data_IF_780795506930
#
_entry.id   IF_780795506930
#
_cell.length_a   1.000
_cell.length_b   1.000
_cell.length_c   1.000
_cell.angle_alpha   90.00
_cell.angle_beta   90.00
_cell.angle_gamma   90.00
#
_symmetry.space_group_name_H-M   'P 1'
#
loop_
_entity.id
_entity.type
_entity.pdbx_description
1 polymer ?
#
# COMPACT_ATOMS: atom_id res chain seq x y z
N UNK A 1 -35.29 -67.53 121.06
CA UNK A 1 -35.30 -66.19 120.53
C UNK A 1 -34.27 -66.40 119.37
N UNK A 2 -33.12 -67.05 119.91
CA UNK A 2 -31.65 -67.27 119.15
C UNK A 2 -31.69 -67.62 117.31
N UNK A 3 -32.86 -68.69 117.13
CA UNK A 3 -32.82 -68.81 115.98
C UNK A 3 -33.71 -67.95 114.99
N UNK A 4 -34.47 -67.22 115.66
CA UNK A 4 -35.50 -66.14 114.59
C UNK A 4 -34.35 -65.13 114.37
N UNK A 5 -33.44 -64.72 115.28
CA UNK A 5 -32.68 -63.57 114.79
C UNK A 5 -31.75 -63.87 113.44
N UNK A 6 -31.05 -65.00 113.54
CA UNK A 6 -30.81 -65.63 112.77
C UNK A 6 -30.97 -65.60 111.30
N UNK A 7 -32.29 -65.98 111.48
CA UNK A 7 -33.10 -66.59 110.19
C UNK A 7 -33.35 -64.46 109.39
N UNK A 8 -33.72 -63.95 110.32
CA UNK A 8 -33.57 -62.34 110.01
C UNK A 8 -32.76 -61.86 109.27
N UNK A 9 -31.23 -61.72 110.09
CA UNK A 9 -29.93 -61.72 109.45
C UNK A 9 -29.80 -62.33 108.13
N UNK A 10 -30.23 -63.44 108.10
CA UNK A 10 -29.95 -64.67 106.82
C UNK A 10 -30.82 -63.71 105.46
N UNK A 11 -32.26 -63.04 105.78
CA UNK A 11 -32.97 -62.71 105.13
C UNK A 11 -32.58 -61.65 104.72
N UNK A 12 -32.08 -60.60 105.52
CA UNK A 12 -31.13 -59.00 104.85
C UNK A 12 -30.20 -59.17 104.02
N UNK A 13 -29.05 -60.33 104.65
CA UNK A 13 -28.47 -60.34 103.72
C UNK A 13 -28.36 -60.86 102.29
N UNK A 14 -29.64 -61.70 102.15
CA UNK A 14 -30.40 -61.75 100.63
C UNK A 14 -30.41 -60.80 99.89
N UNK A 15 -31.16 -60.15 100.68
CA UNK A 15 -31.62 -58.49 99.80
C UNK A 15 -30.36 -57.59 99.74
N UNK A 16 -29.44 -57.66 100.36
CA UNK A 16 -28.35 -57.07 99.91
C UNK A 16 -27.42 -57.32 99.32
N UNK A 17 -27.41 -58.73 98.75
CA UNK A 17 -26.99 -59.61 97.57
C UNK A 17 -27.02 -59.08 96.25
N UNK A 18 -28.36 -58.60 95.71
CA UNK A 18 -29.41 -58.29 94.89
C UNK A 18 -29.35 -56.88 94.82
N UNK A 19 -28.53 -56.04 95.39
CA UNK A 19 -27.99 -54.27 95.22
C UNK A 19 -27.55 -54.13 94.56
N UNK A 20 -26.48 -54.67 94.32
CA UNK A 20 -25.16 -54.68 93.76
C UNK A 20 -25.72 -54.58 91.95
N UNK A 21 -26.23 -55.76 91.52
CA UNK A 21 -26.57 -55.69 89.94
C UNK A 21 -27.55 -54.69 89.36
N UNK A 22 -28.21 -54.19 90.32
CA UNK A 22 -28.72 -52.63 89.81
C UNK A 22 -28.26 -51.66 89.74
N UNK A 23 -27.32 -51.17 90.71
CA UNK A 23 -25.79 -50.23 90.23
C UNK A 23 -25.28 -50.54 89.32
N UNK A 24 -24.89 -51.47 89.12
CA UNK A 24 -24.07 -52.00 88.18
C UNK A 24 -24.64 -51.82 86.20
N UNK A 25 -26.18 -52.13 86.86
CA UNK A 25 -27.06 -51.82 85.56
C UNK A 25 -27.33 -50.72 84.93
N UNK A 26 -27.33 -49.83 86.41
CA UNK A 26 -27.64 -48.05 86.02
C UNK A 26 -26.26 -47.69 85.50
N UNK A 27 -24.91 -47.91 86.43
CA UNK A 27 -24.09 -47.46 85.65
C UNK A 27 -23.42 -47.88 84.01
N UNK A 28 -23.86 -49.29 83.50
CA UNK A 28 -23.73 -49.72 81.78
C UNK A 28 -24.86 -48.90 81.41
N UNK A 29 -26.10 -48.52 81.90
CA UNK A 29 -26.77 -47.51 81.10
C UNK A 29 -26.76 -46.35 81.13
N UNK A 30 -25.74 -45.67 81.75
CA UNK A 30 -25.34 -44.51 81.67
C UNK A 30 -23.79 -44.18 81.01
N UNK A 31 -23.36 -45.11 80.90
CA UNK A 31 -21.96 -45.32 79.75
C UNK A 31 -22.23 -45.32 78.55
N UNK A 32 -23.80 -46.23 78.34
CA UNK A 32 -24.69 -46.39 76.78
C UNK A 32 -24.52 -45.67 76.58
N UNK A 33 -25.41 -44.49 76.88
CA UNK A 33 -26.03 -43.23 77.22
C UNK A 33 -24.84 -41.85 76.67
N UNK A 34 -23.82 -41.98 77.43
CA UNK A 34 -22.71 -41.10 77.22
C UNK A 34 -22.11 -41.76 75.86
N UNK A 35 -21.96 -43.26 75.96
CA UNK A 35 -21.04 -43.12 74.09
C UNK A 35 -22.12 -43.71 72.65
N UNK A 36 -23.59 -42.99 73.30
CA UNK A 36 -24.33 -42.92 72.15
C UNK A 36 -24.42 -41.35 71.91
N UNK A 37 -24.62 -40.48 72.93
CA UNK A 37 -24.12 -39.17 72.89
C UNK A 37 -23.22 -38.62 71.97
N UNK A 38 -22.05 -39.14 72.25
CA UNK A 38 -20.48 -39.47 71.58
C UNK A 38 -20.72 -39.64 70.08
N UNK A 39 -21.60 -40.65 69.61
CA UNK A 39 -21.73 -41.46 68.59
C UNK A 39 -22.55 -40.25 67.60
N UNK A 40 -23.71 -40.01 68.70
CA UNK A 40 -24.62 -38.61 67.75
C UNK A 40 -23.57 -37.32 67.46
N UNK A 41 -22.77 -37.13 68.20
CA UNK A 41 -21.88 -35.62 68.01
C UNK A 41 -21.24 -36.21 66.66
N UNK A 42 -20.32 -37.56 66.64
CA UNK A 42 -19.38 -37.81 65.57
C UNK A 42 -19.87 -37.91 64.28
N UNK A 43 -21.27 -37.98 64.67
CA UNK A 43 -22.16 -38.36 63.42
C UNK A 43 -22.78 -36.69 62.93
N UNK A 44 -23.43 -35.56 63.75
CA UNK A 44 -23.83 -34.87 63.53
C UNK A 44 -22.36 -34.06 62.58
N UNK A 45 -20.91 -34.10 63.32
CA UNK A 45 -19.84 -33.50 62.94
C UNK A 45 -19.54 -34.11 61.21
N UNK A 46 -19.47 -35.23 61.34
CA UNK A 46 -19.18 -36.08 59.93
C UNK A 46 -20.31 -35.34 58.59
N UNK A 47 -20.98 -35.38 59.28
CA UNK A 47 -22.77 -34.49 58.45
C UNK A 47 -22.42 -33.17 57.89
N UNK A 48 -22.00 -32.69 58.86
CA UNK A 48 -21.39 -31.26 58.87
C UNK A 48 -20.23 -31.51 57.79
N UNK A 49 -19.47 -31.98 57.99
CA UNK A 49 -18.06 -31.76 57.11
C UNK A 49 -18.40 -32.36 55.89
N UNK A 50 -19.56 -33.20 55.65
CA UNK A 50 -19.75 -33.79 54.18
C UNK A 50 -20.55 -32.84 53.51
N UNK A 51 -21.65 -31.85 54.37
CA UNK A 51 -22.49 -30.84 53.48
C UNK A 51 -21.22 -29.83 53.34
N UNK A 52 -20.39 -29.66 54.36
CA UNK A 52 -19.74 -28.40 53.52
C UNK A 52 -18.59 -29.25 52.75
N UNK A 53 -18.26 -30.06 52.57
CA UNK A 53 -17.13 -30.84 51.05
C UNK A 53 -17.75 -30.90 50.21
N UNK A 54 -19.06 -31.75 49.92
CA UNK A 54 -19.96 -31.57 48.87
C UNK A 54 -20.41 -30.48 48.35
N UNK A 55 -20.71 -29.31 49.06
CA UNK A 55 -20.51 -27.53 48.64
C UNK A 55 -19.17 -27.54 47.98
N UNK A 56 -18.29 -27.41 48.73
CA UNK A 56 -17.10 -26.75 48.41
C UNK A 56 -16.62 -27.79 46.96
N UNK A 57 -16.89 -28.97 47.04
CA UNK A 57 -17.02 -30.01 45.35
C UNK A 57 -17.50 -29.30 44.51
N UNK A 58 -18.81 -28.64 44.56
CA UNK A 58 -19.96 -28.20 43.34
C UNK A 58 -18.97 -26.75 43.50
N UNK A 59 -18.69 -25.65 43.94
CA UNK A 59 -17.98 -24.84 43.83
C UNK A 59 -16.89 -25.11 42.78
N UNK A 60 -15.83 -26.05 43.05
CA UNK A 60 -14.83 -26.20 42.18
C UNK A 60 -15.32 -26.71 41.12
N UNK A 61 -16.25 -27.74 40.83
CA UNK A 61 -16.52 -28.30 39.93
C UNK A 61 -17.46 -26.71 38.69
N UNK A 62 -17.89 -26.33 39.22
CA UNK A 62 -18.49 -24.89 38.37
C UNK A 62 -16.96 -24.06 38.10
N UNK A 63 -15.96 -23.75 39.05
CA UNK A 63 -14.82 -23.21 38.68
C UNK A 63 -14.56 -23.62 37.41
N UNK A 64 -14.21 -25.04 37.51
CA UNK A 64 -13.59 -25.71 36.15
C UNK A 64 -14.76 -25.64 34.72
N UNK A 65 -15.49 -25.86 35.64
CA UNK A 65 -16.60 -24.94 33.83
C UNK A 65 -16.38 -23.66 33.78
N UNK A 66 -16.53 -22.57 34.38
CA UNK A 66 -15.94 -21.45 34.05
C UNK A 66 -14.87 -20.88 33.51
N UNK A 67 -13.68 -21.80 34.14
CA UNK A 67 -12.53 -21.44 33.68
C UNK A 67 -12.14 -22.67 31.97
N UNK A 68 -12.41 -23.73 32.07
CA UNK A 68 -13.00 -24.33 30.79
C UNK A 68 -13.95 -23.31 29.52
N UNK A 69 -14.76 -23.12 29.72
CA UNK A 69 -15.30 -21.94 28.83
C UNK A 69 -14.75 -20.54 28.52
N UNK A 70 -13.71 -19.99 29.56
CA UNK A 70 -13.31 -19.21 29.73
C UNK A 70 -11.74 -19.26 28.55
N UNK A 71 -11.21 -20.42 28.94
CA UNK A 71 -10.16 -20.58 27.75
C UNK A 71 -10.87 -21.09 26.51
N UNK A 72 -11.77 -21.47 26.07
CA UNK A 72 -12.52 -21.86 25.12
C UNK A 72 -12.91 -20.62 24.34
N UNK A 73 -13.50 -19.76 25.20
CA UNK A 73 -13.53 -18.21 24.72
C UNK A 73 -12.05 -17.76 24.14
N UNK A 74 -11.22 -17.67 24.97
CA UNK A 74 -9.71 -17.61 24.76
C UNK A 74 -9.17 -17.93 23.58
N UNK A 75 -8.84 -19.05 23.34
CA UNK A 75 -8.89 -19.94 22.14
C UNK A 75 -9.78 -19.58 20.79
N UNK A 76 -10.76 -19.36 20.49
CA UNK A 76 -11.63 -18.67 19.88
C UNK A 76 -11.23 -17.59 19.24
N UNK A 77 -11.03 -16.23 20.01
CA UNK A 77 -10.77 -15.18 20.16
C UNK A 77 -9.25 -14.79 19.45
N UNK A 78 -8.33 -15.58 20.07
CA UNK A 78 -6.77 -15.88 19.74
C UNK A 78 -6.92 -16.42 18.11
N UNK A 79 -7.93 -17.70 17.91
CA UNK A 79 -8.01 -18.10 16.35
C UNK A 79 -8.14 -16.93 15.33
N UNK A 80 -9.23 -15.92 15.73
CA UNK A 80 -9.89 -14.94 15.04
C UNK A 80 -8.87 -14.18 14.87
N UNK A 81 -8.14 -13.93 15.95
CA UNK A 81 -7.12 -12.76 15.81
C UNK A 81 -6.04 -12.89 14.96
N UNK A 82 -5.37 -14.16 15.40
CA UNK A 82 -4.38 -14.69 14.19
C UNK A 82 -5.01 -15.09 12.32
N UNK A 83 -6.07 -15.51 12.30
CA UNK A 83 -6.61 -15.69 11.07
C UNK A 83 -6.74 -13.77 10.17
N UNK A 84 -7.61 -12.93 11.13
CA UNK A 84 -7.19 -11.90 10.61
C UNK A 84 -6.09 -11.18 10.86
N UNK A 85 -4.73 -11.53 11.24
CA UNK A 85 -3.48 -11.11 11.41
C UNK A 85 -3.53 -11.49 9.87
N UNK A 86 -3.38 -12.75 9.73
CA UNK A 86 -2.66 -13.08 8.57
C UNK A 86 -3.67 -12.84 7.31
N UNK A 87 -4.91 -12.54 7.02
CA UNK A 87 -5.58 -11.93 6.50
C UNK A 87 -5.22 -10.24 6.16
N UNK A 88 -4.50 -9.51 7.53
CA UNK A 88 -4.01 -8.34 6.80
C UNK A 88 -2.52 -8.41 6.82
N UNK A 89 -1.50 -9.60 7.01
CA UNK A 89 -0.15 -8.84 6.33
C UNK A 89 -0.13 -9.79 5.38
N UNK A 90 -1.67 -10.52 4.66
CA UNK A 90 -1.20 -10.59 3.08
C UNK A 90 -1.67 -9.74 1.99
N UNK A 91 -3.02 -8.92 2.52
CA UNK A 91 -3.23 -8.02 2.12
C UNK A 91 -2.41 -6.45 2.44
N UNK A 92 -1.39 -6.23 3.05
CA UNK A 92 -0.48 -5.75 3.03
C UNK A 92 1.07 -6.05 1.68
N UNK A 93 1.04 -7.88 1.37
CA UNK A 93 1.96 -8.21 0.86
C UNK A 93 1.08 -7.76 -0.58
N UNK A 94 0.27 -8.20 -0.94
CA UNK A 94 -0.70 -7.86 -2.13
C UNK A 94 -0.57 -5.98 -2.67
N UNK A 95 -0.78 -5.10 -1.21
CA UNK A 95 -0.58 -3.79 -1.70
C UNK A 95 1.17 -3.25 -1.76
N UNK A 96 1.86 -3.93 -0.87
CA UNK A 96 3.27 -3.75 -1.40
C UNK A 96 3.69 -4.15 -2.59
N UNK A 97 3.45 -5.39 -3.16
CA UNK A 97 4.15 -6.04 -4.28
C UNK A 97 2.93 -4.88 -5.75
N UNK A 98 1.68 -4.63 -5.76
CA UNK A 98 0.95 -3.26 -6.29
C UNK A 98 1.84 -2.11 -6.30
N UNK A 99 2.79 -1.53 -5.14
CA UNK A 99 3.55 -0.55 -5.23
C UNK A 99 4.49 -0.44 -5.70
N UNK A 100 5.17 -1.91 -5.28
CA UNK A 100 6.40 -2.30 -6.05
C UNK A 100 6.50 -1.90 -7.89
N UNK A 101 5.75 -2.51 -7.93
CA UNK A 101 4.89 -2.60 -9.68
C UNK A 101 5.03 -1.19 -10.63
N UNK A 102 4.46 -0.45 -9.27
CA UNK A 102 4.01 1.02 -9.66
C UNK A 102 5.00 1.67 -9.59
N UNK A 103 6.16 1.62 -9.06
CA UNK A 103 7.31 2.12 -8.50
C UNK A 103 8.36 2.19 -10.11
N UNK A 104 8.65 0.85 -10.40
CA UNK A 104 9.04 -0.03 -11.25
C UNK A 104 8.55 0.90 -12.54
N UNK A 105 7.23 0.83 -12.63
CA UNK A 105 6.48 1.72 -14.50
C UNK A 105 7.18 3.04 -13.93
N UNK A 106 7.19 3.65 -12.93
CA UNK A 106 7.30 4.91 -12.42
C UNK A 106 8.93 5.12 -12.86
N UNK A 107 9.86 4.39 -12.34
CA UNK A 107 11.11 4.30 -12.84
C UNK A 107 11.51 4.60 -14.51
N UNK A 108 10.45 3.22 -15.10
CA UNK A 108 10.83 3.69 -16.75
C UNK A 108 10.26 5.02 -17.37
N UNK A 109 9.16 5.76 -17.20
CA UNK A 109 8.77 6.68 -17.47
C UNK A 109 10.08 7.79 -16.87
N UNK A 110 9.76 7.85 -15.78
CA UNK A 110 11.06 9.02 -15.13
C UNK A 110 12.75 8.36 -15.96
N UNK A 111 13.16 7.54 -16.42
CA UNK A 111 14.16 7.55 -16.80
C UNK A 111 14.46 7.46 -18.15
N UNK A 112 12.92 7.74 -18.65
CA UNK A 112 12.73 7.84 -20.39
C UNK A 112 12.81 9.31 -20.78
N UNK A 113 12.16 10.00 -19.20
CA UNK A 113 12.05 11.66 -19.46
C UNK A 113 13.44 12.38 -19.38
N UNK A 114 13.99 11.52 -18.53
CA UNK A 114 15.42 12.28 -17.87
C UNK A 114 16.69 11.79 -19.38
N UNK A 115 16.67 11.42 -20.13
CA UNK A 115 17.36 10.64 -20.92
C UNK A 115 16.60 11.80 -22.43
N UNK A 116 15.23 11.95 -22.69
CA UNK A 116 14.88 13.20 -23.55
C UNK A 116 15.65 14.34 -23.26
N UNK A 117 15.28 14.40 -21.50
CA UNK A 117 15.66 16.58 -21.19
C UNK A 117 17.24 16.39 -21.38
N UNK A 118 18.07 15.54 -21.17
CA UNK A 118 19.53 15.07 -21.47
C UNK A 118 20.18 15.68 -23.06
N UNK A 119 19.13 14.68 -23.96
CA UNK A 119 19.43 14.99 -25.36
C UNK A 119 19.59 16.44 -25.86
N UNK A 120 17.87 16.94 -25.37
CA UNK A 120 17.50 17.81 -25.45
C UNK A 120 18.36 19.27 -25.32
N UNK A 121 19.01 18.76 -24.21
CA UNK A 121 20.45 20.08 -23.68
C UNK A 121 21.60 19.85 -24.76
N UNK A 122 22.05 18.65 -24.86
CA UNK A 122 22.89 18.45 -25.91
C UNK A 122 22.26 19.41 -27.43
N UNK A 123 21.56 19.10 -27.49
CA UNK A 123 21.14 19.92 -29.04
C UNK A 123 21.36 21.14 -28.80
N UNK A 124 20.42 21.86 -27.76
CA UNK A 124 20.62 23.05 -27.43
C UNK A 124 22.39 23.59 -27.71
N UNK A 125 23.27 22.97 -26.76
CA UNK A 125 24.77 22.81 -27.23
C UNK A 125 25.24 23.35 -28.61
N UNK A 126 24.69 22.51 -29.06
CA UNK A 126 25.31 22.14 -30.66
C UNK A 126 24.66 22.85 -31.71
N UNK A 127 23.03 23.27 -31.79
CA UNK A 127 22.80 24.71 -32.21
C UNK A 127 23.39 25.90 -31.94
N UNK A 128 23.58 26.21 -30.25
CA UNK A 128 24.32 27.73 -29.73
C UNK A 128 25.42 27.30 -30.80
N UNK A 129 26.61 25.97 -30.74
CA UNK A 129 27.78 26.42 -31.62
C UNK A 129 27.73 26.43 -32.40
N UNK A 130 26.38 26.12 -33.40
CA UNK A 130 26.50 25.89 -35.16
C UNK A 130 25.90 27.59 -35.42
N UNK A 131 25.07 27.99 -34.54
CA UNK A 131 23.96 28.89 -35.09
C UNK A 131 24.56 30.39 -34.70
N UNK A 132 25.63 30.06 -33.26
CA UNK A 132 26.26 31.23 -32.17
C UNK A 132 25.14 31.57 -31.15
N UNK A 133 25.87 32.19 -30.31
CA UNK A 133 25.09 32.26 -29.05
C UNK A 133 24.02 33.24 -28.87
N UNK A 134 23.65 33.68 -29.71
CA UNK A 134 22.73 35.24 -30.24
C UNK A 134 20.84 33.80 -30.97
N UNK A 135 21.46 33.10 -31.14
CA UNK A 135 20.43 32.09 -31.73
C UNK A 135 19.05 31.08 -31.08
N UNK A 136 17.94 32.05 -31.16
CA UNK A 136 16.85 32.22 -30.21
C UNK A 136 16.18 30.41 -30.37
N UNK A 137 16.83 30.20 -29.20
CA UNK A 137 16.01 27.82 -28.95
C UNK A 137 15.56 28.42 -27.77
N UNK A 138 14.52 27.91 -27.85
CA UNK A 138 12.85 27.85 -26.82
C UNK A 138 13.08 25.97 -26.27
N UNK A 139 13.12 26.04 -24.85
CA UNK A 139 13.08 24.34 -24.54
C UNK A 139 11.77 24.71 -23.73
N UNK A 140 11.27 23.71 -23.52
CA UNK A 140 10.15 23.37 -22.60
C UNK A 140 9.66 21.89 -23.05
N UNK A 141 9.15 21.04 -21.54
CA UNK A 141 8.79 19.73 -21.44
C UNK A 141 10.03 18.53 -22.33
N UNK A 142 11.09 18.61 -22.70
CA UNK A 142 11.59 17.49 -23.00
C UNK A 142 11.64 18.29 -25.41
N UNK A 143 10.93 19.43 -25.28
CA UNK A 143 10.68 19.56 -26.84
C UNK A 143 11.89 21.01 -27.15
N UNK A 144 11.96 21.23 -28.19
CA UNK A 144 12.75 22.26 -28.47
C UNK A 144 12.36 22.65 -29.43
N UNK A 145 12.35 24.05 -29.62
CA UNK A 145 11.82 24.95 -30.56
C UNK A 145 12.46 26.32 -30.89
N UNK A 146 12.32 26.33 -32.28
CA UNK A 146 13.71 27.44 -32.78
C UNK A 146 12.62 28.54 -33.65
N UNK A 147 11.95 29.29 -33.14
CA UNK A 147 11.13 30.32 -33.62
C UNK A 147 12.22 31.39 -34.84
N UNK A 148 10.76 31.30 -36.01
CA UNK A 148 11.99 32.49 -36.96
C UNK A 148 10.83 33.67 -37.51
N UNK A 149 11.13 34.66 -37.21
CA UNK A 149 9.98 35.26 -37.38
C UNK A 149 9.89 35.65 -38.85
N UNK A 150 8.89 35.99 -39.50
CA UNK A 150 8.65 36.59 -40.96
C UNK A 150 9.71 37.20 -41.49
N UNK A 151 9.83 38.76 -40.72
CA UNK A 151 11.03 39.42 -40.74
C UNK A 151 12.06 38.62 -41.79
N UNK A 152 12.63 37.74 -40.75
CA UNK A 152 14.15 37.13 -40.80
C UNK A 152 13.76 35.68 -41.91
N UNK A 153 12.93 35.22 -42.18
CA UNK A 153 12.37 34.36 -43.16
C UNK A 153 12.63 34.82 -44.56
N UNK A 154 12.05 36.33 -44.92
CA UNK A 154 11.45 36.47 -46.09
C UNK A 154 12.06 38.27 -46.38
N UNK A 155 13.07 38.94 -45.30
CA UNK A 155 12.91 40.14 -45.57
C UNK A 155 12.08 40.93 -44.95
N UNK A 156 12.63 42.46 -45.46
CA UNK A 156 11.71 43.14 -45.67
C UNK A 156 10.55 43.55 -46.46
N UNK A 157 10.06 42.40 -47.49
CA UNK A 157 9.13 41.96 -48.18
C UNK A 157 8.12 41.08 -47.91
N UNK A 158 6.81 41.25 -47.15
CA UNK A 158 6.10 40.36 -46.43
C UNK A 158 5.29 39.41 -47.31
N UNK A 159 5.63 40.25 -48.94
CA UNK A 159 4.56 39.25 -49.66
C UNK A 159 5.93 38.51 -50.45
N UNK A 160 7.00 38.41 -49.65
CA UNK A 160 8.19 37.96 -50.60
C UNK A 160 7.96 36.06 -50.92
N UNK A 161 7.51 35.42 -52.01
CA UNK A 161 7.63 34.07 -52.62
C UNK A 161 8.66 32.99 -52.09
N UNK A 162 10.01 33.67 -51.80
CA UNK A 162 11.28 33.03 -51.66
C UNK A 162 12.04 33.38 -50.26
N UNK A 163 12.92 32.66 -49.49
CA UNK A 163 13.51 33.11 -48.17
C UNK A 163 14.72 33.99 -48.76
N UNK A 164 14.87 34.69 -47.50
CA UNK A 164 16.00 35.21 -47.52
C UNK A 164 17.39 34.50 -47.66
N UNK A 165 18.62 35.24 -47.99
CA UNK A 165 19.76 34.53 -48.04
C UNK A 165 20.46 34.07 -46.86
N UNK A 166 19.89 34.88 -45.83
CA UNK A 166 20.13 34.65 -44.62
C UNK A 166 19.48 33.25 -43.65
N UNK A 167 18.19 33.57 -43.85
CA UNK A 167 18.03 32.43 -43.64
C UNK A 167 17.65 31.20 -44.27
N UNK A 168 18.03 31.25 -45.44
CA UNK A 168 18.61 29.74 -45.91
C UNK A 168 19.88 29.51 -45.51
N UNK A 169 20.79 29.86 -45.27
CA UNK A 169 22.14 30.09 -44.58
C UNK A 169 21.82 29.34 -43.16
N UNK A 170 21.01 29.90 -42.37
CA UNK A 170 20.13 29.47 -41.24
C UNK A 170 20.01 28.28 -41.24
N UNK A 171 18.90 27.79 -42.16
CA UNK A 171 18.21 26.33 -41.97
C UNK A 171 19.13 25.19 -42.79
N UNK A 172 19.92 25.70 -43.26
CA UNK A 172 21.10 24.40 -43.86
C UNK A 172 21.69 24.27 -42.40
N UNK A 173 22.40 25.06 -41.17
CA UNK A 173 22.87 24.57 -40.18
C UNK A 173 22.45 24.33 -39.16
N UNK A 174 20.62 24.34 -39.47
CA UNK A 174 19.83 23.65 -38.52
C UNK A 174 19.73 22.55 -39.24
N UNK A 175 19.95 21.95 -40.53
CA UNK A 175 19.85 20.40 -40.80
C UNK A 175 21.14 20.00 -40.84
N UNK A 176 22.19 20.92 -41.16
CA UNK A 176 23.14 19.86 -40.18
C UNK A 176 23.75 19.40 -38.52
N UNK A 177 22.76 20.35 -37.89
CA UNK A 177 22.68 19.73 -35.86
C UNK A 177 21.61 18.82 -36.33
N UNK A 178 20.61 18.72 -37.21
CA UNK A 178 19.45 17.23 -37.11
C UNK A 178 19.71 16.10 -37.91
N UNK A 179 21.02 16.37 -38.66
CA UNK A 179 21.35 15.01 -39.17
C UNK A 179 22.19 14.37 -37.87
N UNK A 180 22.51 15.02 -37.20
CA UNK A 180 23.20 14.52 -35.91
C UNK A 180 22.26 13.16 -34.61
N UNK A 181 21.02 13.50 -34.96
CA UNK A 181 19.91 13.19 -33.95
C UNK A 181 18.89 12.64 -35.00
N UNK A 182 19.17 11.78 -35.32
CA UNK A 182 17.99 11.47 -36.89
C UNK A 182 17.38 10.65 -35.67
N UNK A 183 16.91 10.20 -34.76
CA UNK A 183 16.29 9.33 -33.55
C UNK A 183 14.66 10.29 -33.27
N UNK A 184 14.40 11.78 -33.23
CA UNK A 184 14.04 13.14 -33.17
C UNK A 184 13.22 13.33 -34.31
N UNK A 185 12.09 13.60 -34.28
CA UNK A 185 10.82 14.18 -34.91
C UNK A 185 10.89 15.25 -34.87
N UNK A 186 10.66 15.56 -36.53
CA UNK A 186 10.67 17.49 -36.68
C UNK A 186 9.26 18.20 -37.02
N UNK A 187 8.65 18.93 -36.68
CA UNK A 187 7.75 19.58 -36.79
C UNK A 187 7.41 20.63 -37.36
N UNK A 188 6.81 21.40 -37.87
CA UNK A 188 6.80 23.14 -38.74
C UNK A 188 5.30 23.40 -38.16
N UNK A 189 5.76 24.55 -37.21
CA UNK A 189 4.39 25.26 -37.06
C UNK A 189 4.44 26.46 -37.67
N UNK A 190 3.21 26.78 -38.57
CA UNK A 190 3.49 27.92 -38.79
C UNK A 190 2.06 29.51 -38.41
N UNK A 191 2.33 30.15 -37.40
CA UNK A 191 1.38 31.28 -37.26
C UNK A 191 1.34 32.22 -38.56
N UNK A 192 -0.02 32.53 -38.47
CA UNK A 192 -0.37 33.17 -39.56
C UNK A 192 -1.92 34.22 -38.97
N UNK A 193 -1.35 35.77 -39.01
CA UNK A 193 -2.18 36.56 -39.11
C UNK A 193 -3.29 36.78 -40.22
N UNK A 194 -3.15 36.18 -41.32
CA UNK A 194 -4.43 36.49 -42.47
C UNK A 194 -3.44 37.69 -43.49
N UNK A 195 -2.63 38.30 -43.14
CA UNK A 195 -2.02 39.31 -43.95
C UNK A 195 -1.12 38.93 -45.15
N UNK A 196 -0.63 37.63 -45.08
CA UNK A 196 0.06 36.85 -46.11
C UNK A 196 -0.71 35.97 -46.96
N UNK A 197 -0.50 36.09 -48.69
CA UNK A 197 -1.26 35.75 -49.21
C UNK A 197 -0.48 34.38 -49.17
N UNK A 198 -1.72 33.11 -49.08
CA UNK A 198 -1.66 31.82 -49.28
C UNK A 198 -0.92 31.06 -49.88
N UNK A 199 -0.65 31.48 -51.03
CA UNK A 199 0.31 31.09 -52.51
C UNK A 199 1.51 31.48 -51.73
N UNK A 200 2.05 32.27 -51.20
CA UNK A 200 2.86 32.69 -51.16
C UNK A 200 3.58 32.23 -49.78
N UNK A 201 2.21 32.28 -48.76
CA UNK A 201 2.66 31.24 -47.66
C UNK A 201 3.25 30.37 -47.62
N UNK A 202 2.67 29.06 -48.83
CA UNK A 202 2.93 27.70 -48.95
C UNK A 202 4.36 27.66 -49.77
N UNK A 203 4.39 28.46 -50.76
CA UNK A 203 5.76 28.49 -51.08
C UNK A 203 6.75 28.68 -50.27
N UNK A 204 7.21 29.88 -49.07
CA UNK A 204 7.88 30.01 -48.41
C UNK A 204 7.74 28.35 -47.37
N UNK A 205 6.91 27.69 -46.99
CA UNK A 205 6.93 26.60 -46.15
C UNK A 205 7.74 25.29 -46.77
N UNK A 206 7.47 25.37 -48.32
CA UNK A 206 8.05 24.47 -49.30
C UNK A 206 9.37 24.81 -49.23
N UNK A 207 9.86 25.97 -49.06
CA UNK A 207 11.04 26.38 -49.45
C UNK A 207 12.16 25.93 -48.34
N UNK A 208 11.34 25.90 -47.26
CA UNK A 208 12.06 25.89 -45.82
C UNK A 208 12.02 24.18 -46.03
N UNK A 209 11.02 23.31 -45.82
CA UNK A 209 10.74 21.75 -46.29
C UNK A 209 12.03 21.22 -47.13
N UNK A 210 12.31 22.06 -48.54
CA UNK A 210 13.20 21.60 -49.35
C UNK A 210 14.49 21.24 -48.74
N UNK A 211 14.82 22.62 -48.43
CA UNK A 211 16.36 23.08 -47.39
C UNK A 211 16.59 21.70 -46.35
N UNK A 212 15.70 21.69 -45.41
CA UNK A 212 15.41 21.09 -44.43
C UNK A 212 15.99 19.28 -45.02
N UNK A 213 14.80 18.76 -45.63
CA UNK A 213 15.14 18.02 -46.67
C UNK A 213 16.12 17.08 -47.21
N UNK A 214 16.79 18.36 -48.33
CA UNK A 214 18.33 18.50 -48.66
C UNK A 214 19.19 18.56 -47.78
N UNK A 215 19.36 18.65 -46.44
CA UNK A 215 20.61 18.29 -45.13
C UNK A 215 19.82 16.91 -44.68
N UNK A 216 18.98 16.80 -44.02
CA UNK A 216 18.85 16.16 -43.53
C UNK A 216 18.42 14.67 -43.85
N UNK A 217 18.22 14.46 -45.59
CA UNK A 217 17.25 13.31 -45.52
C UNK A 217 16.18 12.97 -45.21
N UNK A 218 15.20 13.72 -44.44
CA UNK A 218 14.05 13.64 -43.77
C UNK A 218 13.21 13.81 -45.23
N UNK A 219 12.67 12.89 -45.50
CA UNK A 219 11.45 13.12 -46.83
C UNK A 219 10.24 14.24 -45.92
N UNK A 220 9.67 15.40 -46.56
CA UNK A 220 8.76 16.23 -46.08
C UNK A 220 7.62 15.67 -45.10
N UNK A 221 7.01 14.01 -45.75
CA UNK A 221 5.90 13.56 -45.31
C UNK A 221 5.89 12.92 -43.23
N UNK A 222 7.23 12.72 -42.81
CA UNK A 222 7.92 12.91 -41.95
C UNK A 222 8.00 14.34 -41.06
N UNK A 223 7.73 15.51 -41.73
CA UNK A 223 7.43 16.18 -40.93
C UNK A 223 6.47 16.98 -40.65
N UNK A 224 5.72 16.89 -39.31
CA UNK A 224 4.70 16.98 -39.08
C UNK A 224 3.89 18.95 -39.54
N UNK A 225 3.85 19.03 -40.14
CA UNK A 225 3.27 20.28 -40.20
C UNK A 225 1.82 20.80 -39.52
N UNK A 226 2.01 21.76 -38.87
CA UNK A 226 0.56 22.41 -38.12
C UNK A 226 0.52 24.60 -38.57
N UNK A 227 -0.63 24.60 -39.14
CA UNK A 227 -1.26 26.19 -39.15
C UNK A 227 -1.83 26.25 -37.86
N UNK A 228 -1.85 27.48 -37.17
CA UNK A 228 -2.14 27.84 -36.47
C UNK A 228 -2.47 29.42 -36.74
N UNK A 229 -4.01 29.98 -36.23
CA UNK A 229 -4.61 31.25 -36.72
C UNK A 229 -3.33 32.15 -35.32
N UNK A 230 -3.37 32.70 -35.21
CA UNK A 230 -2.15 33.86 -34.58
C UNK A 230 -2.38 35.10 -34.80
N UNK A 231 -1.62 36.34 -33.64
CA UNK A 231 -1.96 37.72 -33.75
C UNK A 231 -0.47 38.01 -34.67
N UNK A 232 0.36 37.32 -35.22
CA UNK A 232 1.95 37.23 -35.91
C UNK A 232 1.95 36.34 -36.76
N UNK A 233 2.40 36.86 -38.03
CA UNK A 233 3.57 35.80 -39.27
C UNK A 233 5.23 34.92 -38.21
N UNK A 234 5.17 34.15 -38.03
CA UNK A 234 6.12 33.68 -37.51
C UNK A 234 6.39 31.99 -37.94
N UNK A 235 7.14 31.32 -38.46
CA UNK A 235 7.37 30.23 -38.42
C UNK A 235 8.22 29.55 -37.46
N UNK A 236 7.87 28.06 -36.95
CA UNK A 236 8.63 27.83 -35.48
C UNK A 236 8.77 26.02 -36.21
N UNK A 237 10.35 25.92 -35.93
CA UNK A 237 10.96 24.65 -36.46
C UNK A 237 10.62 23.90 -34.93
N UNK A 238 9.74 23.00 -34.72
CA UNK A 238 9.97 22.06 -33.18
C UNK A 238 10.70 20.74 -33.67
N UNK A 239 11.29 20.18 -32.50
CA UNK A 239 12.03 19.16 -32.36
C UNK A 239 11.55 18.92 -31.03
N UNK A 240 10.85 17.18 -31.39
CA UNK A 240 10.25 16.20 -30.35
C UNK A 240 11.06 15.13 -30.15
N UNK A 241 10.81 14.15 -28.80
CA UNK A 241 11.30 13.09 -29.21
C UNK A 241 10.11 12.38 -29.97
N UNK A 242 10.46 11.20 -30.53
CA UNK A 242 9.54 10.08 -30.59
C UNK A 242 8.36 9.55 -29.75
N UNK A 243 7.34 10.18 -29.42
CA UNK A 243 6.42 10.12 -28.79
C UNK A 243 5.75 8.55 -29.04
N UNK A 244 6.22 7.98 -30.26
CA UNK A 244 4.96 6.99 -30.39
C UNK A 244 6.36 5.40 -30.42
N UNK A 245 7.34 5.62 -30.07
CA UNK A 245 8.69 5.06 -29.77
C UNK A 245 8.15 5.15 -27.92
N UNK A 246 8.63 5.85 -27.45
CA UNK A 246 7.71 6.18 -26.21
C UNK A 246 6.93 5.56 -25.52
N UNK A 247 5.64 5.92 -26.46
CA UNK A 247 4.61 5.11 -26.05
C UNK A 247 4.52 3.46 -26.10
N UNK A 248 5.11 2.91 -26.83
CA UNK A 248 5.06 2.07 -27.20
C UNK A 248 6.23 1.47 -25.91
N UNK A 249 7.15 1.71 -25.51
CA UNK A 249 8.04 1.59 -24.63
C UNK A 249 7.42 1.49 -23.16
N UNK A 250 6.55 2.29 -22.84
CA UNK A 250 5.76 2.12 -21.64
C UNK A 250 4.95 1.39 -21.98
N UNK A 251 4.34 0.95 -23.09
CA UNK A 251 3.12 -0.07 -23.25
C UNK A 251 3.78 -1.78 -22.90
N UNK A 252 5.07 -1.61 -23.29
CA UNK A 252 5.53 -2.96 -23.54
C UNK A 252 5.91 -3.09 -21.64
N UNK A 253 6.46 -2.07 -21.15
CA UNK A 253 6.74 -2.30 -19.45
C UNK A 253 5.44 -2.47 -19.00
N UNK A 254 4.20 -2.60 -19.24
CA UNK A 254 2.96 -2.36 -18.68
C UNK A 254 2.15 -3.62 -18.80
N UNK A 255 2.30 -4.26 -19.77
CA UNK A 255 2.13 -5.77 -20.31
C UNK A 255 2.82 -7.19 -19.73
N UNK A 256 4.13 -6.49 -18.83
CA UNK A 256 4.97 -7.24 -18.20
C UNK A 256 4.24 -7.14 -16.75
#
# INVERSE_FOLDING_TARGET
MKKSLLLLVLIALSYSLNAQSKRELFAEIDQLRAELSQKDSVIASAQQQEKISTARAAVFERQVSELQDANATLLKNLKIFTEASSRRSESIGATLESLREKESRLKIINDQFSKGDSIALLMVTDFKNTLGEGAQIKIGQGMLALPLSHEFLVGENENADTLSLEASDYLKKVGQVLKQYPTWQLGLITQDNGMIDEENRDAQITAVLDIINQETGIPAWQITQRKLDGLINALEIRLHPDYADFYRTIRKSMKN
#
